data_IF_886277592049
#
_entry.id   IF_886277592049
#
_cell.length_a   1.000
_cell.length_b   1.000
_cell.length_c   1.000
_cell.angle_alpha   90.00
_cell.angle_beta   90.00
_cell.angle_gamma   90.00
#
_symmetry.space_group_name_H-M   'P 1'
#
loop_
_entity.id
_entity.type
_entity.pdbx_description
1 polymer ?
#
# COMPACT_ATOMS: atom_id res chain seq x y z
N UNK A 1 -19.86 -9.88 -19.71
CA UNK A 1 -18.66 -10.25 -19.46
C UNK A 1 -18.27 -9.09 -18.63
N UNK A 2 -17.33 -9.46 -17.21
CA UNK A 2 -16.75 -8.67 -16.31
C UNK A 2 -15.92 -8.57 -15.87
N UNK A 3 -14.67 -7.28 -16.11
CA UNK A 3 -13.57 -7.90 -15.51
C UNK A 3 -13.30 -7.57 -14.15
N UNK A 4 -12.17 -8.01 -13.40
CA UNK A 4 -11.62 -7.82 -12.45
C UNK A 4 -12.37 -8.43 -11.31
N UNK A 5 -13.02 -9.81 -11.27
CA UNK A 5 -13.26 -10.78 -10.73
C UNK A 5 -12.37 -11.42 -9.45
N UNK A 6 -11.45 -11.66 -10.39
CA UNK A 6 -10.13 -12.33 -9.28
C UNK A 6 -9.29 -11.34 -9.25
N UNK A 7 -8.63 -10.57 -10.27
CA UNK A 7 -8.00 -9.26 -9.66
C UNK A 7 -7.90 -8.40 -10.61
N UNK A 8 -8.13 -7.34 -10.23
CA UNK A 8 -8.43 -5.89 -11.34
C UNK A 8 -7.09 -6.02 -12.39
N UNK A 9 -7.81 -5.39 -13.73
CA UNK A 9 -6.77 -5.51 -14.53
C UNK A 9 -5.74 -4.40 -14.51
N UNK A 10 -4.68 -4.59 -14.22
CA UNK A 10 -3.84 -2.98 -14.43
C UNK A 10 -2.51 -2.94 -15.60
N UNK A 11 -2.28 -1.73 -15.63
CA UNK A 11 -1.39 -1.77 -16.22
C UNK A 11 -0.06 -0.55 -15.86
N UNK A 12 1.35 -0.67 -16.02
CA UNK A 12 2.32 0.52 -15.53
C UNK A 12 3.40 0.33 -16.22
N UNK A 13 4.45 1.38 -15.30
CA UNK A 13 5.76 1.22 -16.02
C UNK A 13 6.36 1.33 -14.47
N UNK A 14 7.50 0.88 -15.07
CA UNK A 14 8.28 0.98 -14.00
C UNK A 14 10.21 0.80 -14.04
N UNK A 15 10.75 1.29 -13.22
CA UNK A 15 12.38 1.50 -13.73
C UNK A 15 13.11 1.45 -12.50
N UNK A 16 14.35 1.17 -12.65
CA UNK A 16 15.40 0.85 -11.80
C UNK A 16 17.05 1.75 -12.42
N UNK A 17 17.50 2.40 -11.89
CA UNK A 17 18.76 3.28 -11.96
C UNK A 17 19.63 2.85 -10.92
N UNK A 18 21.07 2.00 -11.41
CA UNK A 18 21.94 1.66 -10.40
C UNK A 18 22.92 2.84 -10.50
N UNK A 19 23.17 3.42 -8.53
CA UNK A 19 23.89 4.69 -8.78
C UNK A 19 25.40 4.46 -8.43
N UNK A 20 25.64 2.97 -8.26
CA UNK A 20 26.79 2.61 -7.42
C UNK A 20 26.58 2.60 -6.25
N UNK A 21 28.20 1.52 -5.48
CA UNK A 21 28.08 2.20 -4.20
C UNK A 21 27.04 1.05 -3.30
N UNK A 22 26.43 -0.18 -4.39
CA UNK A 22 24.74 -0.19 -3.50
C UNK A 22 23.96 0.85 -3.68
N UNK A 23 24.14 1.78 -4.01
CA UNK A 23 22.62 2.83 -4.10
C UNK A 23 21.73 2.46 -5.17
N UNK A 24 20.36 2.27 -5.33
CA UNK A 24 19.92 2.35 -6.56
C UNK A 24 18.59 3.48 -5.85
N UNK A 25 18.28 4.02 -6.82
CA UNK A 25 16.88 4.77 -7.46
C UNK A 25 15.85 4.09 -8.68
N UNK A 26 14.57 4.21 -7.84
CA UNK A 26 13.61 3.59 -8.59
C UNK A 26 12.44 4.42 -8.70
N UNK A 27 11.32 3.69 -9.72
CA UNK A 27 10.09 4.23 -9.45
C UNK A 27 9.26 3.12 -9.90
N UNK A 28 7.91 3.05 -9.77
CA UNK A 28 6.35 2.72 -10.12
C UNK A 28 5.17 3.56 -10.21
N UNK A 29 4.87 3.33 -11.39
CA UNK A 29 3.28 3.97 -11.63
C UNK A 29 2.87 2.88 -11.89
N UNK A 30 1.36 2.69 -11.67
CA UNK A 30 0.68 1.34 -11.80
C UNK A 30 -0.50 2.37 -12.04
N UNK A 31 -1.50 1.73 -13.01
CA UNK A 31 -3.13 2.23 -13.47
C UNK A 31 -3.84 0.67 -13.05
N UNK A 32 -5.02 1.03 -12.72
CA UNK A 32 -6.20 -0.40 -12.89
C UNK A 32 -7.10 0.30 -13.77
N UNK A 33 -7.44 -0.11 -14.03
CA UNK A 33 -8.59 -0.72 -16.07
C UNK A 33 -9.39 -1.74 -16.08
N UNK A 34 -10.94 -1.26 -16.45
CA UNK A 34 -11.80 -2.10 -16.95
C UNK A 34 -11.44 -2.46 -18.43
N UNK A 35 -11.43 -3.64 -17.95
CA UNK A 35 -10.43 -4.90 -19.31
C UNK A 35 -11.75 -4.85 -20.78
N UNK A 36 -13.55 -5.22 -19.27
CA UNK A 36 -14.65 -5.04 -20.76
C UNK A 36 -14.88 -3.60 -21.38
N UNK A 37 -14.82 -2.59 -20.95
CA UNK A 37 -15.30 -0.79 -21.44
C UNK A 37 -13.62 -0.42 -21.47
N UNK A 38 -12.68 -0.32 -21.11
CA UNK A 38 -11.49 0.33 -21.25
C UNK A 38 -11.58 1.53 -20.24
N UNK A 39 -12.35 1.56 -18.96
CA UNK A 39 -12.68 3.06 -18.52
C UNK A 39 -11.54 2.59 -17.22
N UNK A 40 -10.89 3.99 -16.66
CA UNK A 40 -10.06 4.17 -15.85
C UNK A 40 -10.75 3.09 -14.31
N UNK A 41 -9.85 2.65 -13.75
CA UNK A 41 -10.65 1.79 -12.83
C UNK A 41 -10.90 2.75 -11.32
N UNK A 42 -10.18 3.89 -11.60
CA UNK A 42 -11.05 4.80 -10.37
C UNK A 42 -11.22 6.53 -11.36
N UNK A 43 -12.01 6.79 -11.51
CA UNK A 43 -12.40 8.01 -12.60
C UNK A 43 -11.25 9.26 -11.89
N UNK A 44 -10.77 9.71 -13.03
CA UNK A 44 -9.74 10.95 -12.88
C UNK A 44 -8.38 10.91 -11.97
N UNK A 45 -8.29 9.52 -11.81
CA UNK A 45 -6.77 9.46 -11.08
C UNK A 45 -6.11 8.12 -11.87
N UNK A 46 -4.72 8.93 -12.59
CA UNK A 46 -4.23 7.93 -13.90
C UNK A 46 -3.76 7.17 -13.15
N UNK A 47 -2.66 6.71 -12.14
CA UNK A 47 -2.11 6.02 -11.59
C UNK A 47 -2.50 5.36 -9.94
N UNK A 48 -3.72 5.29 -9.77
CA UNK A 48 -4.61 4.63 -8.95
C UNK A 48 -4.20 3.78 -8.06
N UNK A 49 -3.30 2.83 -8.50
CA UNK A 49 -3.21 1.67 -7.77
C UNK A 49 -1.54 2.34 -6.86
N UNK A 50 -0.50 2.26 -7.62
CA UNK A 50 1.07 2.83 -7.27
C UNK A 50 1.24 3.97 -7.85
N UNK A 51 1.63 5.04 -7.35
CA UNK A 51 2.79 6.06 -8.23
C UNK A 51 4.07 6.27 -7.30
N UNK A 52 5.23 5.48 -6.90
CA UNK A 52 6.32 5.49 -6.11
C UNK A 52 7.57 5.78 -6.60
N UNK A 53 8.12 6.64 -5.95
CA UNK A 53 10.00 7.24 -5.89
C UNK A 53 10.26 5.94 -4.81
N UNK A 54 11.24 5.27 -5.03
CA UNK A 54 12.03 3.83 -4.31
C UNK A 54 13.32 4.67 -4.22
N UNK A 55 13.79 4.58 -3.22
CA UNK A 55 15.52 4.71 -2.75
C UNK A 55 15.98 3.83 -2.23
N UNK A 56 16.89 2.77 -2.50
CA UNK A 56 16.98 1.40 -2.13
C UNK A 56 18.58 1.33 -1.59
N UNK A 57 18.82 0.92 -1.04
CA UNK A 57 20.75 0.90 -0.52
C UNK A 57 20.77 -0.57 0.74
N UNK A 58 22.38 -0.01 1.28
CA UNK A 58 22.19 -1.00 2.66
C UNK A 58 21.51 -0.65 3.42
N UNK A 59 21.04 0.17 3.92
CA UNK A 59 19.84 0.58 4.98
C UNK A 59 18.77 0.05 5.03
N UNK A 60 18.40 -0.53 3.67
CA UNK A 60 17.24 -0.96 2.76
C UNK A 60 16.52 -0.35 1.71
N UNK A 61 14.62 0.27 2.16
CA UNK A 61 14.33 0.82 1.25
C UNK A 61 13.29 2.09 1.75
N UNK A 62 13.69 2.67 1.25
CA UNK A 62 12.76 4.35 1.21
C UNK A 62 11.61 4.51 0.04
N UNK A 63 10.51 4.71 0.66
CA UNK A 63 9.74 4.49 -1.01
C UNK A 63 8.80 6.18 -0.37
N UNK A 64 8.25 6.79 -1.69
CA UNK A 64 7.59 7.89 -1.16
C UNK A 64 6.67 8.27 -2.55
N UNK A 65 5.41 8.71 -2.05
CA UNK A 65 4.26 9.01 -2.81
C UNK A 65 2.95 7.83 -2.68
N UNK A 66 2.43 7.92 -3.60
CA UNK A 66 1.15 6.68 -3.81
C UNK A 66 1.56 5.11 -3.18
N UNK A 67 1.58 4.91 -2.08
CA UNK A 67 1.51 3.74 -1.98
C UNK A 67 0.37 2.61 -1.28
N UNK A 68 0.50 1.36 -1.88
CA UNK A 68 -0.44 -0.01 -1.00
C UNK A 68 0.16 0.24 0.75
N UNK A 69 -0.94 -0.04 1.06
CA UNK A 69 -0.81 -0.34 2.95
C UNK A 69 0.07 -2.06 2.92
N UNK A 70 0.52 -2.02 3.95
CA UNK A 70 1.76 -3.18 4.36
C UNK A 70 0.62 -4.17 4.28
N UNK A 71 -0.59 -4.03 4.77
CA UNK A 71 -1.94 -5.16 4.57
C UNK A 71 -2.48 -5.17 3.33
N UNK A 72 -2.01 -4.75 2.13
CA UNK A 72 -2.36 -4.59 1.31
C UNK A 72 -1.97 -5.95 0.61
N UNK A 73 -2.32 -6.62 -0.13
CA UNK A 73 -1.68 -7.67 -1.10
C UNK A 73 -1.70 -7.62 -1.92
N UNK A 74 -1.94 -6.45 -3.00
CA UNK A 74 -1.89 -6.48 -4.37
C UNK A 74 -0.72 -5.31 -4.62
N UNK A 75 0.08 -4.53 -3.93
CA UNK A 75 0.92 -3.45 -4.08
C UNK A 75 2.34 -4.04 -3.98
N UNK A 76 3.19 -3.30 -4.21
CA UNK A 76 4.87 -3.44 -4.20
C UNK A 76 4.78 -3.59 -2.41
N UNK A 77 3.94 -3.24 -1.63
CA UNK A 77 4.47 -3.50 -0.22
C UNK A 77 3.41 -4.08 0.73
N UNK A 78 2.46 -4.71 -0.34
CA UNK A 78 1.39 -5.57 -0.17
C UNK A 78 2.49 -6.91 0.67
N UNK A 79 2.78 -6.99 1.89
CA UNK A 79 3.58 -7.95 2.82
C UNK A 79 2.40 -9.50 3.45
N UNK A 80 1.36 -8.86 3.33
CA UNK A 80 0.09 -9.92 4.10
C UNK A 80 0.01 -10.72 3.20
N UNK A 81 0.13 -10.82 1.66
CA UNK A 81 -0.30 -11.56 0.51
C UNK A 81 0.90 -12.53 0.24
N UNK A 82 2.38 -12.36 0.90
CA UNK A 82 3.27 -12.87 0.63
C UNK A 82 2.96 -14.13 1.58
N UNK A 83 2.36 -14.45 3.19
CA UNK A 83 1.85 -15.18 4.16
C UNK A 83 0.83 -15.77 3.94
N UNK A 84 0.01 -15.22 3.34
CA UNK A 84 -1.52 -15.78 2.94
C UNK A 84 -1.34 -17.10 2.33
N UNK A 85 -1.66 -18.07 2.77
CA UNK A 85 -2.31 -19.62 2.22
C UNK A 85 -2.47 -19.62 0.98
N UNK A 86 -3.61 -18.37 0.74
CA UNK A 86 -4.47 -18.98 0.01
C UNK A 86 -4.33 -17.45 -1.40
N UNK A 87 -3.53 -16.99 -0.75
CA UNK A 87 -3.55 -15.57 -1.79
C UNK A 87 -4.92 -14.80 -1.35
N UNK A 88 -4.27 -12.75 -1.89
CA UNK A 88 -5.12 -11.92 -1.55
C UNK A 88 -6.59 -12.21 -1.71
N UNK A 89 -6.91 -13.08 -2.49
CA UNK A 89 -7.94 -13.10 -3.49
C UNK A 89 -8.76 -14.24 -2.86
N UNK A 90 -8.41 -15.33 -1.80
CA UNK A 90 -9.06 -15.95 -1.11
C UNK A 90 -9.02 -16.42 0.37
N UNK A 91 -8.05 -15.12 0.78
CA UNK A 91 -7.37 -15.35 2.23
C UNK A 91 -8.81 -14.37 2.94
N UNK A 92 -8.42 -14.80 4.29
CA UNK A 92 -9.56 -14.80 5.32
C UNK A 92 -9.83 -12.79 5.16
N UNK A 93 -8.59 -11.82 4.39
CA UNK A 93 -8.72 -10.92 4.77
C UNK A 93 -9.61 -10.43 3.47
N UNK A 94 -10.47 -10.98 2.50
CA UNK A 94 -11.82 -11.36 1.51
C UNK A 94 -12.75 -12.04 1.74
N UNK A 95 -12.81 -12.28 3.45
CA UNK A 95 -14.13 -12.88 3.38
C UNK A 95 -14.73 -11.40 4.14
N UNK A 96 -16.08 -11.74 3.88
CA UNK A 96 -16.86 -10.25 3.95
C UNK A 96 -16.94 -10.29 5.45
N UNK A 97 -17.11 -11.00 6.25
CA UNK A 97 -16.73 -10.79 8.06
C UNK A 97 -15.37 -10.87 8.61
N UNK A 98 -14.48 -11.11 8.10
CA UNK A 98 -13.20 -11.10 8.62
C UNK A 98 -12.45 -9.70 8.49
N UNK A 99 -12.82 -9.02 7.47
CA UNK A 99 -12.27 -7.76 6.62
C UNK A 99 -12.34 -7.02 8.31
N UNK A 100 -12.87 -6.79 8.92
CA UNK A 100 -13.01 -5.85 10.34
C UNK A 100 -11.35 -6.56 11.09
N UNK A 101 -10.87 -7.49 10.94
CA UNK A 101 -9.67 -7.82 11.75
C UNK A 101 -8.61 -7.65 11.08
N UNK A 102 -8.37 -7.90 9.67
CA UNK A 102 -7.68 -7.37 8.70
C UNK A 102 -7.44 -7.01 7.68
N UNK A 103 -8.31 -6.12 7.43
CA UNK A 103 -7.93 -4.68 6.42
C UNK A 103 -7.56 -3.76 7.25
N UNK A 104 -6.62 -2.99 6.43
CA UNK A 104 -6.36 -1.66 6.58
C UNK A 104 -7.94 -1.16 6.68
N UNK A 105 -7.89 -0.23 7.01
CA UNK A 105 -9.80 0.39 6.48
C UNK A 105 -9.01 1.10 4.96
N UNK A 106 -7.46 1.40 4.62
CA UNK A 106 -7.47 1.94 3.19
C UNK A 106 -6.83 1.15 2.61
N UNK A 107 -6.78 0.60 1.13
CA UNK A 107 -5.66 -0.26 0.11
C UNK A 107 -4.55 0.55 -0.31
N UNK A 108 -5.12 1.57 -0.22
CA UNK A 108 -3.72 2.61 -0.93
C UNK A 108 -3.62 3.68 -0.34
N UNK A 109 -2.17 4.99 0.08
CA UNK A 109 -2.38 5.90 0.61
C UNK A 109 -1.64 6.78 -0.12
N UNK A 110 -2.20 8.20 -0.18
CA UNK A 110 -1.33 9.26 -0.51
C UNK A 110 -0.36 10.06 0.24
N UNK A 111 0.37 10.81 -0.25
CA UNK A 111 1.66 11.50 0.44
C UNK A 111 2.12 10.62 1.15
N UNK A 112 2.50 9.06 1.20
CA UNK A 112 2.86 8.12 1.84
C UNK A 112 4.71 8.39 1.81
N UNK A 113 5.41 8.50 3.14
CA UNK A 113 6.75 7.38 3.49
C UNK A 113 6.53 5.90 3.78
N UNK A 114 7.01 5.04 3.11
CA UNK A 114 7.32 4.13 3.53
C UNK A 114 8.84 3.58 3.67
N UNK A 115 8.84 2.77 5.03
CA UNK A 115 10.41 2.41 5.22
C UNK A 115 10.50 0.61 5.39
N UNK A 116 11.47 0.06 4.73
CA UNK A 116 11.96 -1.58 5.31
C UNK A 116 12.89 -1.55 5.34
N UNK A 117 13.25 -1.91 6.51
CA UNK A 117 14.86 -2.64 6.88
C UNK A 117 15.40 -3.53 6.10
N UNK A 118 16.87 -3.77 5.55
CA UNK A 118 17.53 -4.54 5.35
C UNK A 118 16.97 -5.97 5.87
N UNK A 119 17.06 -7.36 5.44
CA UNK A 119 16.91 -8.41 5.94
C UNK A 119 17.63 -8.67 6.87
N UNK A 120 17.75 -8.95 8.32
CA UNK A 120 18.28 -9.44 9.73
C UNK A 120 18.03 -10.64 10.27
N UNK A 121 18.90 -12.03 10.59
CA UNK A 121 18.68 -13.00 10.90
C UNK A 121 17.16 -13.58 10.83
N UNK A 122 16.88 -13.30 9.18
CA UNK A 122 15.31 -13.51 8.67
C UNK A 122 14.31 -12.04 9.25
N UNK A 123 14.75 -11.48 10.05
CA UNK A 123 13.49 -10.40 9.78
C UNK A 123 13.64 -9.41 9.02
N UNK A 124 12.02 -8.59 8.59
CA UNK A 124 12.05 -7.21 7.83
C UNK A 124 11.52 -6.71 8.54
N UNK A 125 11.77 -5.45 9.03
CA UNK A 125 10.43 -4.39 9.73
C UNK A 125 10.41 -3.18 8.65
N UNK A 126 8.81 -2.91 8.62
CA UNK A 126 8.28 -2.28 7.78
C UNK A 126 7.37 -1.05 8.53
N UNK A 127 7.89 0.34 8.24
CA UNK A 127 7.08 1.23 8.76
C UNK A 127 6.45 2.13 7.83
N UNK A 128 4.87 2.57 7.81
CA UNK A 128 4.28 3.62 7.11
C UNK A 128 3.57 4.89 7.35
N UNK A 129 3.96 5.77 7.21
CA UNK A 129 3.22 7.18 7.44
C UNK A 129 2.47 7.77 6.20
N UNK A 130 1.39 8.47 6.89
CA UNK A 130 0.59 8.88 4.87
C UNK A 130 0.50 10.43 6.01
N UNK A 131 0.78 11.45 5.22
CA UNK A 131 0.24 12.74 5.66
C UNK A 131 -1.10 13.21 5.48
N UNK A 132 -1.42 13.02 4.68
CA UNK A 132 -3.17 13.03 4.05
C UNK A 132 -3.50 11.83 3.32
N UNK A 133 -4.44 10.67 4.00
CA UNK A 133 -4.87 9.81 3.28
C UNK A 133 -6.05 10.35 2.65
N UNK A 134 -6.63 10.38 1.07
CA UNK A 134 -7.56 10.31 0.18
C UNK A 134 -8.49 8.75 0.36
N UNK A 135 -10.17 9.06 1.04
CA UNK A 135 -10.62 7.82 1.01
C UNK A 135 -11.05 7.64 -0.60
N UNK A 136 -9.87 6.35 -0.84
CA UNK A 136 -10.49 5.74 -2.25
C UNK A 136 -11.46 5.20 -2.17
N UNK A 137 -12.72 5.81 -2.96
CA UNK A 137 -14.09 5.12 -3.01
C UNK A 137 -14.85 6.21 -2.12
N UNK A 138 -15.11 7.02 -1.85
CA UNK A 138 -16.58 7.93 -1.47
C UNK A 138 -16.27 8.82 -2.51
N UNK A 139 -17.54 9.26 -3.14
CA UNK A 139 -18.00 10.27 -4.18
C UNK A 139 -17.86 11.87 -3.74
N UNK A 140 -17.01 11.95 -2.77
CA UNK A 140 -16.98 13.37 -1.72
C UNK A 140 -15.77 13.77 -1.73
N UNK A 141 -16.21 15.05 -2.81
CA UNK A 141 -14.68 16.27 -2.83
C UNK A 141 -13.22 16.29 -2.41
N UNK A 142 -12.36 16.46 -2.88
CA UNK A 142 -11.21 15.93 -2.48
C UNK A 142 -10.57 17.20 -1.71
N UNK A 143 -11.36 17.68 -0.45
CA UNK A 143 -10.91 18.42 0.60
C UNK A 143 -9.95 18.00 1.84
N UNK A 144 -8.80 17.15 1.28
CA UNK A 144 -8.14 16.71 2.12
C UNK A 144 -6.73 17.75 1.96
N UNK A 145 -6.65 18.61 2.43
CA UNK A 145 -5.42 19.66 2.31
C UNK A 145 -4.21 19.03 3.32
N UNK A 146 -2.99 18.67 3.12
CA UNK A 146 -1.88 18.87 3.76
C UNK A 146 -1.69 19.65 5.32
N UNK A 147 -1.43 19.13 6.37
CA UNK A 147 -0.83 19.91 7.23
C UNK A 147 -2.51 20.15 7.81
N UNK A 148 -3.93 19.94 7.83
CA UNK A 148 -5.02 20.12 8.55
C UNK A 148 -4.81 19.51 9.28
N UNK A 149 -5.14 19.88 10.41
CA UNK A 149 -6.03 18.91 11.24
C UNK A 149 -7.59 17.82 11.06
N UNK A 150 -7.69 18.23 10.31
CA UNK A 150 -8.91 17.76 9.89
C UNK A 150 -8.76 16.60 8.42
N UNK A 151 -7.19 16.19 8.06
CA UNK A 151 -6.75 15.48 7.63
C UNK A 151 -6.65 14.05 8.28
N UNK A 152 -7.10 13.04 7.57
CA UNK A 152 -7.25 11.48 8.06
C UNK A 152 -5.78 10.91 8.05
N UNK A 153 -4.91 10.56 9.19
CA UNK A 153 -3.68 9.91 8.76
C UNK A 153 -3.62 8.42 9.27
N UNK A 154 -2.75 7.90 8.29
CA UNK A 154 -2.38 6.56 8.21
C UNK A 154 -0.60 6.45 8.97
N UNK A 155 -0.89 5.22 9.99
CA UNK A 155 0.29 4.70 10.56
C UNK A 155 0.52 3.51 10.31
N UNK A 156 1.44 2.77 9.93
CA UNK A 156 1.15 1.06 10.15
C UNK A 156 2.99 1.24 10.49
N UNK A 157 3.22 -0.01 11.54
CA UNK A 157 4.35 -0.99 11.83
C UNK A 157 4.02 -2.83 11.58
N UNK A 158 5.29 -3.22 11.14
CA UNK A 158 5.09 -4.45 10.32
C UNK A 158 6.12 -5.10 10.71
N UNK A 159 6.19 -6.44 10.94
CA UNK A 159 7.39 -7.20 10.69
C UNK A 159 7.03 -8.57 10.42
N UNK A 160 7.96 -9.31 9.25
CA UNK A 160 8.02 -10.35 8.52
C UNK A 160 9.18 -11.00 9.26
N UNK A 161 9.07 -12.30 9.29
CA UNK A 161 9.74 -13.44 9.15
C UNK A 161 10.07 -14.38 8.85
N UNK A 162 10.95 -14.58 7.99
CA UNK A 162 11.28 -15.69 6.83
C UNK A 162 12.57 -16.65 7.17
N UNK A 163 12.01 -17.85 7.54
CA UNK A 163 13.11 -19.21 7.60
C UNK A 163 12.92 -20.40 7.43
N UNK A 164 13.41 -20.63 6.28
CA UNK A 164 12.80 -22.15 6.07
C UNK A 164 10.95 -21.73 5.26
N UNK A 165 11.11 -23.30 5.97
CA UNK A 165 8.94 -23.06 5.62
C UNK A 165 8.26 -22.33 6.70
N UNK A 166 9.02 -21.66 7.84
CA UNK A 166 8.55 -20.54 8.46
C UNK A 166 8.11 -19.12 7.88
N UNK A 167 7.28 -18.59 7.68
CA UNK A 167 6.44 -17.45 7.47
C UNK A 167 5.82 -16.89 8.42
N UNK A 168 6.44 -15.64 9.06
CA UNK A 168 5.15 -15.23 10.20
C UNK A 168 5.20 -13.84 9.75
N UNK A 169 3.92 -13.17 9.93
CA UNK A 169 3.81 -11.57 9.88
C UNK A 169 3.03 -10.99 10.63
N UNK A 170 3.66 -10.01 11.44
CA UNK A 170 2.82 -8.86 12.33
C UNK A 170 2.63 -7.75 11.86
N UNK A 171 1.58 -7.01 11.88
CA UNK A 171 1.60 -5.51 11.85
C UNK A 171 0.40 -5.11 12.79
N UNK A 172 0.78 -3.94 13.41
CA UNK A 172 0.10 -2.60 13.75
C UNK A 172 -0.53 -1.62 12.86
N UNK A 173 -1.94 -1.22 12.39
CA UNK A 173 -2.06 -0.24 11.64
C UNK A 173 -2.90 0.58 12.35
N UNK A 174 -3.28 1.92 12.26
CA UNK A 174 -3.60 2.97 13.02
C UNK A 174 -4.17 3.95 12.20
N UNK A 175 -5.19 4.48 12.25
CA UNK A 175 -6.09 5.69 11.15
C UNK A 175 -5.88 6.69 12.37
N UNK A 176 -5.70 8.15 12.37
CA UNK A 176 -5.98 8.86 13.12
C UNK A 176 -7.26 9.55 12.34
N UNK A 177 -8.62 9.67 12.71
CA UNK A 177 -9.47 10.44 11.71
C UNK A 177 -9.61 11.92 13.00
N UNK A 178 -9.38 12.77 12.82
CA UNK A 178 -9.18 14.07 13.02
C UNK A 178 -10.74 14.13 14.14
N UNK A 179 -9.88 14.54 15.19
CA UNK A 179 -11.07 14.40 16.52
C UNK A 179 -12.01 15.88 16.09
N UNK A 180 -13.15 15.67 15.86
CA UNK A 180 -13.98 17.03 15.80
C UNK A 180 -14.75 17.72 17.06
N UNK A 181 -13.86 18.44 17.81
CA UNK A 181 -14.02 19.31 18.84
C UNK A 181 -15.61 19.63 18.14
N UNK A 182 -16.72 19.14 18.58
CA UNK A 182 -17.84 19.83 18.51
C UNK A 182 -17.79 20.94 19.38
N UNK A 183 -17.61 22.11 19.26
CA UNK A 183 -17.39 23.14 20.12
C UNK A 183 -18.96 24.02 19.45
#
# INVERSE_FOLDING_TARGET
>A
LKSGIQAGSRWGLKGTEDLGNGLKVGFILESGFNADDGTQGVSGTMFNREASLNVMGPFGQLSLGKIGAITQGTSSWGKVGAVSAFGTSYGPANVANATNVFSAPTSVADNMIAYQTPKFAGFTVYAQYSMGNSKAGTTSTPTQVENKSSTDRYYALGATYANGPANLYLSLIHISEPTRLDV
#
